data_IF_753731236152
#
_entry.id   IF_753731236152
#
_cell.length_a   1.000
_cell.length_b   1.000
_cell.length_c   1.000
_cell.angle_alpha   90.00
_cell.angle_beta   90.00
_cell.angle_gamma   90.00
#
_symmetry.space_group_name_H-M   'P 1'
#
loop_
_entity.id
_entity.type
_entity.pdbx_description
1 polymer ?
#
# COMPACT_ATOMS: atom_id res chain seq x y z
N UNK A 1 7.79 18.86 0.05
CA UNK A 1 6.54 18.62 -0.44
C UNK A 1 5.65 19.17 0.48
N UNK A 2 4.33 18.82 0.30
CA UNK A 2 3.02 19.98 0.92
C UNK A 2 1.84 19.37 0.91
N UNK A 3 1.00 19.35 1.84
CA UNK A 3 -0.89 18.42 1.62
C UNK A 3 -1.53 19.47 0.25
N UNK A 4 -1.66 19.18 -0.38
CA UNK A 4 -2.69 19.32 -1.46
C UNK A 4 -4.29 18.54 -1.46
N UNK A 5 -3.98 17.61 -0.99
CA UNK A 5 -5.41 17.02 -0.74
C UNK A 5 -5.53 17.16 1.17
N UNK A 6 -6.95 17.59 1.44
CA UNK A 6 -7.60 18.59 2.62
C UNK A 6 -8.86 17.15 2.51
N UNK A 7 -8.63 16.35 1.64
CA UNK A 7 -10.03 15.46 1.84
C UNK A 7 -10.13 14.03 2.45
N UNK A 8 -8.71 13.64 3.06
CA UNK A 8 -8.37 12.84 3.37
C UNK A 8 -8.31 12.70 5.10
N UNK A 9 -8.99 12.25 5.39
CA UNK A 9 -8.39 11.94 7.05
C UNK A 9 -7.96 10.91 7.68
N UNK A 10 -6.91 10.93 8.92
CA UNK A 10 -6.55 9.50 9.60
C UNK A 10 -6.93 8.04 8.77
N UNK A 11 -8.90 8.18 9.12
CA UNK A 11 -9.28 7.20 9.15
C UNK A 11 -9.52 6.84 7.41
N UNK A 12 -9.71 7.31 6.87
CA UNK A 12 -9.94 7.44 5.21
C UNK A 12 -8.45 6.89 4.79
N UNK A 13 -7.32 7.18 5.13
CA UNK A 13 -6.05 6.39 4.69
C UNK A 13 -5.47 5.37 5.89
N UNK A 14 -6.06 5.14 6.44
CA UNK A 14 -6.68 3.63 7.14
C UNK A 14 -7.04 2.44 5.90
N UNK A 15 -7.94 3.59 5.84
CA UNK A 15 -8.97 2.60 5.03
C UNK A 15 -8.59 2.14 3.86
N UNK A 16 -7.59 2.79 2.98
CA UNK A 16 -6.74 2.57 1.83
C UNK A 16 -5.74 1.83 2.01
N UNK A 17 -5.26 2.28 3.07
CA UNK A 17 -3.98 1.28 3.28
C UNK A 17 -4.34 0.12 3.49
N UNK A 18 -5.45 -0.61 4.09
CA UNK A 18 -6.43 -1.91 4.60
C UNK A 18 -6.72 -2.18 3.28
N UNK A 19 -7.44 -1.65 1.85
CA UNK A 19 -7.77 -2.47 0.85
C UNK A 19 -6.85 -2.52 -0.18
N UNK A 20 -5.51 -2.31 0.28
CA UNK A 20 -4.49 -2.92 -0.66
C UNK A 20 -4.67 -4.16 -0.64
N UNK A 21 -4.99 -5.02 -1.95
CA UNK A 21 -4.44 -6.07 -2.40
C UNK A 21 -3.11 -6.73 -2.74
N UNK A 22 -2.61 -8.06 -2.93
CA UNK A 22 -1.47 -8.41 -3.30
C UNK A 22 -1.41 -10.12 -2.27
N UNK A 23 -1.88 -10.04 -1.37
CA UNK A 23 -2.19 -10.69 0.27
C UNK A 23 -3.19 -12.34 -0.28
N UNK A 24 -2.73 -13.35 -0.74
CA UNK A 24 -3.44 -14.61 -1.11
C UNK A 24 -3.96 -15.30 0.52
N UNK A 25 -4.75 -15.98 0.04
CA UNK A 25 -5.10 -16.53 1.37
C UNK A 25 -4.45 -17.78 2.00
N UNK A 26 -2.88 -17.99 0.79
CA UNK A 26 -2.11 -19.08 1.27
C UNK A 26 -1.47 -18.25 1.91
N UNK A 27 -1.25 -17.02 1.80
CA UNK A 27 -0.09 -16.00 2.66
C UNK A 27 -0.58 -15.85 4.29
N UNK A 28 -1.60 -15.72 4.08
CA UNK A 28 -1.92 -15.54 5.07
C UNK A 28 -1.95 -16.68 6.23
N UNK A 29 -1.61 -18.21 6.20
CA UNK A 29 -1.33 -19.23 6.57
C UNK A 29 0.18 -19.07 7.22
N UNK A 30 1.19 -18.73 6.26
CA UNK A 30 2.40 -18.19 6.14
C UNK A 30 2.85 -17.40 7.39
N UNK A 31 1.61 -16.00 6.45
CA UNK A 31 1.78 -15.19 8.08
C UNK A 31 1.48 -15.18 9.10
N UNK A 32 0.44 -15.63 9.84
CA UNK A 32 -0.03 -15.45 11.02
C UNK A 32 0.46 -16.58 11.59
N UNK A 33 1.85 -17.20 11.99
CA UNK A 33 2.08 -17.85 12.51
C UNK A 33 2.91 -17.73 13.61
N UNK A 34 3.55 -18.64 14.73
CA UNK A 34 4.58 -18.51 15.65
C UNK A 34 3.75 -17.02 16.73
N UNK A 35 5.14 -16.04 16.51
CA UNK A 35 4.90 -14.82 16.94
C UNK A 35 3.93 -13.87 16.46
N UNK A 36 3.64 -13.94 15.50
CA UNK A 36 2.42 -12.96 14.39
C UNK A 36 1.12 -13.65 14.54
N UNK A 37 1.30 -15.07 15.53
CA UNK A 37 -0.21 -15.61 15.77
C UNK A 37 -0.69 -14.92 17.47
N UNK A 38 0.39 -14.31 18.14
CA UNK A 38 -0.22 -13.57 19.25
C UNK A 38 -0.62 -12.09 19.23
N UNK A 39 -2.06 -12.11 20.27
CA UNK A 39 -2.88 -11.05 20.47
C UNK A 39 -1.81 -9.83 20.81
N UNK A 40 -0.90 -9.95 21.26
CA UNK A 40 -0.42 -8.89 22.19
C UNK A 40 0.36 -8.42 21.19
N UNK A 41 1.38 -8.82 20.16
CA UNK A 41 2.33 -8.97 19.07
C UNK A 41 1.31 -8.40 18.11
N UNK A 42 -0.12 -8.33 17.69
CA UNK A 42 -0.71 -7.78 16.83
C UNK A 42 -1.39 -6.81 16.99
N UNK A 43 -1.82 -6.40 18.03
CA UNK A 43 -1.77 -5.31 18.73
C UNK A 43 -0.64 -4.17 18.76
N UNK A 44 0.35 -4.34 19.53
CA UNK A 44 1.59 -3.79 19.20
C UNK A 44 2.02 -3.87 17.97
N UNK A 45 1.86 -3.94 16.69
CA UNK A 45 2.10 -4.29 15.46
C UNK A 45 1.19 -3.03 14.17
N UNK A 46 0.17 -3.08 14.98
CA UNK A 46 -1.03 -2.48 14.11
C UNK A 46 -1.02 -1.14 14.79
N UNK A 47 -0.29 -1.18 16.24
CA UNK A 47 -0.30 0.34 16.71
C UNK A 47 1.10 1.00 16.19
N UNK A 48 2.36 0.44 15.80
CA UNK A 48 3.11 0.79 15.20
C UNK A 48 2.80 1.47 13.97
N UNK A 49 1.83 0.51 12.83
CA UNK A 49 1.69 1.04 11.64
C UNK A 49 0.42 2.21 11.89
N UNK A 50 -0.43 2.40 12.77
CA UNK A 50 -1.32 3.80 12.87
C UNK A 50 -0.27 4.54 12.88
N UNK A 51 0.45 4.49 14.31
CA UNK A 51 1.50 5.23 14.41
C UNK A 51 2.22 6.10 13.05
N UNK A 52 3.03 4.90 12.73
CA UNK A 52 3.63 5.74 11.04
C UNK A 52 2.83 6.75 10.68
N UNK A 53 1.60 6.24 10.03
CA UNK A 53 0.63 6.50 9.29
C UNK A 53 0.20 8.41 10.08
N UNK A 54 -0.21 8.57 11.30
CA UNK A 54 -0.61 9.53 12.05
C UNK A 54 0.91 10.48 11.74
N UNK A 55 2.07 9.59 11.60
CA UNK A 55 3.53 10.70 12.43
C UNK A 55 3.59 11.46 10.67
N UNK A 56 3.04 10.38 9.62
CA UNK A 56 3.19 11.19 8.55
C UNK A 56 1.78 12.69 8.32
N UNK A 57 0.88 12.38 8.85
CA UNK A 57 0.04 13.67 9.08
C UNK A 57 0.76 14.64 9.82
N UNK A 58 1.25 14.48 10.77
CA UNK A 58 2.11 15.27 11.71
C UNK A 58 2.86 16.31 11.11
N UNK A 59 3.96 15.76 10.14
CA UNK A 59 5.26 16.03 9.66
C UNK A 59 4.69 17.16 8.14
N UNK A 60 3.25 16.84 7.92
CA UNK A 60 2.82 17.81 7.32
C UNK A 60 1.98 18.47 7.35
N UNK A 61 1.80 18.76 8.70
CA UNK A 61 0.89 20.17 9.43
C UNK A 61 -0.30 20.25 9.76
N UNK A 62 -1.01 18.21 10.37
CA UNK A 62 -2.09 18.22 11.25
C UNK A 62 -1.56 17.92 12.21
N UNK A 63 -2.76 18.34 13.45
CA UNK A 63 -2.44 18.13 15.18
C UNK A 63 -3.16 17.23 15.02
N UNK A 64 -2.38 15.85 15.25
CA UNK A 64 -2.90 14.93 15.66
C UNK A 64 -2.75 14.15 17.09
N UNK A 65 -3.37 13.85 17.77
CA UNK A 65 -3.19 12.72 19.23
C UNK A 65 -3.58 11.74 19.40
N UNK A 66 -2.41 10.87 19.48
CA UNK A 66 -2.26 9.54 19.53
C UNK A 66 -3.06 9.85 20.91
N UNK A 67 -3.96 8.73 20.83
CA UNK A 67 -4.44 8.30 22.84
C UNK A 67 -4.83 6.82 22.72
N UNK A 68 -4.30 6.34 23.10
CA UNK A 68 -4.16 4.70 22.97
C UNK A 68 -4.23 4.58 24.51
N UNK A 69 -4.97 3.84 24.46
CA UNK A 69 -5.80 3.72 25.60
C UNK A 69 -5.37 1.46 25.89
N UNK A 70 -4.55 1.15 26.96
CA UNK A 70 -4.60 -0.09 26.85
C UNK A 70 -5.90 -0.53 28.23
N UNK A 71 -6.95 -0.55 27.55
CA UNK A 71 -7.91 -1.31 28.13
C UNK A 71 -9.68 -1.43 27.57
N UNK A 72 -10.15 -2.55 27.77
CA UNK A 72 -11.31 -2.93 28.33
C UNK A 72 -12.65 -2.49 28.06
N UNK A 73 -13.37 -2.01 26.97
CA UNK A 73 -14.61 -1.53 26.21
C UNK A 73 -14.76 -2.66 25.31
N UNK A 74 -14.52 -3.55 25.27
CA UNK A 74 -14.69 -3.91 23.61
C UNK A 74 -13.78 -3.64 22.48
N UNK A 75 -12.32 -2.93 22.73
CA UNK A 75 -11.85 -2.42 21.67
C UNK A 75 -9.94 -2.27 22.13
N UNK A 76 -9.39 -2.74 21.51
CA UNK A 76 -8.29 -3.24 22.02
C UNK A 76 -7.37 -2.01 21.48
N UNK A 77 -7.33 -1.34 20.21
CA UNK A 77 -7.09 -0.28 19.83
C UNK A 77 -7.65 0.96 19.49
N UNK A 78 -7.25 2.74 20.46
CA UNK A 78 -8.39 3.51 19.68
C UNK A 78 -7.72 4.43 19.27
N UNK A 79 -8.23 4.99 17.99
CA UNK A 79 -7.52 5.79 17.00
C UNK A 79 -8.46 6.87 17.48
N UNK A 80 -8.50 8.13 17.74
CA UNK A 80 -8.55 9.61 18.14
C UNK A 80 -8.26 10.55 16.87
N UNK A 81 -8.56 11.10 16.24
CA UNK A 81 -8.39 12.22 15.19
C UNK A 81 -9.06 13.37 15.42
N UNK A 82 -9.08 14.43 15.08
CA UNK A 82 -9.76 15.72 15.14
C UNK A 82 -9.67 16.32 13.38
N UNK A 83 -10.56 16.67 13.11
CA UNK A 83 -10.70 16.79 11.33
C UNK A 83 -10.26 18.58 11.53
N UNK A 84 -9.60 18.93 10.57
CA UNK A 84 -9.43 20.39 10.08
C UNK A 84 -10.16 21.24 10.64
N UNK A 85 -12.19 20.88 10.62
CA UNK A 85 -12.60 21.25 10.50
C UNK A 85 -13.52 21.26 12.41
N UNK A 86 -12.28 20.57 13.38
CA UNK A 86 -12.40 20.79 14.53
C UNK A 86 -13.45 19.26 15.22
N UNK A 87 -14.08 18.55 14.52
CA UNK A 87 -14.89 17.39 14.54
C UNK A 87 -14.03 16.20 15.34
N UNK A 88 -13.76 15.79 16.12
CA UNK A 88 -13.36 14.34 16.52
C UNK A 88 -13.82 13.86 15.98
N UNK A 89 -13.24 12.72 15.72
CA UNK A 89 -13.60 11.28 14.88
C UNK A 89 -13.09 10.42 16.27
N UNK A 90 -13.64 9.24 16.70
CA UNK A 90 -12.83 8.03 17.25
C UNK A 90 -13.18 6.48 16.55
N UNK A 91 -12.34 5.99 16.28
CA UNK A 91 -12.27 4.39 15.67
C UNK A 91 -11.89 3.72 16.90
N UNK A 92 -12.60 2.91 16.78
CA UNK A 92 -12.15 1.44 18.13
C UNK A 92 -11.86 0.27 17.03
N UNK A 93 -10.73 -0.11 16.91
CA UNK A 93 -9.98 -1.76 16.48
C UNK A 93 -10.47 -2.60 17.45
N UNK A 94 -10.79 -3.63 17.02
CA UNK A 94 -10.90 -5.39 17.80
C UNK A 94 -10.01 -6.07 17.11
N UNK A 95 -8.91 -6.61 17.65
CA UNK A 95 -8.04 -7.81 17.00
C UNK A 95 -8.82 -8.83 17.45
N UNK A 96 -8.36 -9.71 16.54
CA UNK A 96 -9.05 -11.38 16.58
C UNK A 96 -7.68 -11.99 16.06
N UNK A 97 -6.56 -12.98 16.68
CA UNK A 97 -5.76 -13.53 16.41
C UNK A 97 -5.92 -15.57 16.00
N UNK A 98 -5.08 -15.88 15.51
CA UNK A 98 -4.81 -17.12 15.14
C UNK A 98 -5.27 -17.96 15.89
N UNK A 99 -4.62 -17.55 17.67
CA UNK A 99 -4.93 -18.35 18.38
C UNK A 99 -6.13 -18.34 19.02
N UNK A 100 -6.84 -17.35 19.12
CA UNK A 100 -8.26 -17.15 19.29
C UNK A 100 -9.50 -18.04 18.42
N UNK A 101 -8.92 -17.93 17.06
CA UNK A 101 -9.69 -18.29 15.96
C UNK A 101 -9.89 -20.20 16.22
N UNK A 102 -8.49 -20.56 16.40
CA UNK A 102 -8.17 -22.11 16.73
C UNK A 102 -9.35 -22.72 17.96
N UNK A 103 -9.52 -21.77 19.00
CA UNK A 103 -9.75 -21.75 19.99
C UNK A 103 -10.98 -21.76 19.76
N UNK A 104 -11.91 -21.22 19.24
CA UNK A 104 -13.41 -20.91 19.08
C UNK A 104 -14.03 -22.25 18.45
N UNK A 105 -13.02 -22.46 17.15
CA UNK A 105 -13.22 -23.67 16.36
C UNK A 105 -13.11 -25.06 17.50
N UNK A 106 -12.44 -25.41 18.12
CA UNK A 106 -12.34 -26.13 19.41
C UNK A 106 -13.50 -26.30 20.55
N UNK A 107 -14.12 -25.10 20.71
CA UNK A 107 -15.31 -24.74 21.73
C UNK A 107 -16.24 -26.06 21.79
N UNK A 108 -16.87 -26.72 23.02
CA UNK A 108 -17.67 -27.21 23.30
C UNK A 108 -18.88 -26.36 23.73
N UNK A 109 -20.20 -26.99 22.99
CA UNK A 109 -21.55 -26.64 23.42
C UNK A 109 -21.37 -26.09 24.64
N UNK A 110 -21.91 -25.09 24.60
CA UNK A 110 -22.46 -23.81 25.76
C UNK A 110 -21.05 -23.15 26.54
N UNK A 111 -20.27 -22.64 25.37
CA UNK A 111 -19.04 -21.62 25.41
C UNK A 111 -19.41 -20.26 24.54
N UNK A 112 -19.02 -19.58 24.75
CA UNK A 112 -19.20 -18.29 24.31
C UNK A 112 -18.37 -18.24 22.40
N UNK A 113 -19.16 -18.33 21.67
CA UNK A 113 -18.49 -18.25 20.20
C UNK A 113 -17.79 -16.61 20.40
N UNK A 114 -16.57 -16.81 19.25
CA UNK A 114 -16.11 -15.40 18.83
C UNK A 114 -17.09 -14.28 18.80
N UNK A 115 -17.92 -15.11 17.64
CA UNK A 115 -18.84 -14.16 17.15
C UNK A 115 -19.97 -13.45 18.09
N UNK A 116 -20.23 -14.05 19.54
CA UNK A 116 -21.04 -14.00 20.48
C UNK A 116 -19.97 -12.85 21.39
N UNK A 117 -19.22 -13.26 21.63
CA UNK A 117 -17.81 -12.15 22.44
C UNK A 117 -17.87 -10.76 21.41
N UNK A 118 -18.05 -11.04 19.94
CA UNK A 118 -17.51 -9.68 19.27
C UNK A 118 -18.58 -8.38 19.55
N UNK A 119 -20.58 -9.41 19.44
CA UNK A 119 -21.37 -8.79 19.74
C UNK A 119 -21.42 -8.37 21.01
N UNK A 120 -20.88 -8.38 21.44
CA UNK A 120 -21.25 -7.80 23.05
C UNK A 120 -20.05 -6.82 23.34
N UNK A 121 -19.03 -7.09 22.75
CA UNK A 121 -17.87 -6.11 22.65
C UNK A 121 -18.41 -5.20 21.89
N UNK A 122 -19.14 -5.47 20.66
CA UNK A 122 -19.64 -4.48 19.87
C UNK A 122 -20.66 -3.09 20.80
N UNK A 123 -21.09 -3.98 21.71
CA UNK A 123 -22.15 -2.85 22.49
C UNK A 123 -21.71 -2.20 23.11
N UNK A 124 -20.56 -2.67 23.99
CA UNK A 124 -19.89 -2.10 25.01
C UNK A 124 -18.93 -0.80 24.11
N UNK A 125 -18.35 -0.96 22.76
CA UNK A 125 -17.69 -0.07 22.58
C UNK A 125 -18.46 1.14 21.58
N UNK A 126 -19.88 1.07 21.41
CA UNK A 126 -20.61 1.78 20.93
C UNK A 126 -21.29 3.14 22.17
N UNK A 127 -20.70 2.86 22.95
CA UNK A 127 -20.40 4.10 23.77
C UNK A 127 -19.72 4.82 23.90
N UNK A 128 -18.52 4.03 23.44
CA UNK A 128 -16.76 5.79 23.29
C UNK A 128 -16.70 5.69 22.00
N UNK A 129 -16.78 4.64 20.81
CA UNK A 129 -16.30 5.28 19.16
C UNK A 129 -17.41 5.40 18.53
N UNK A 130 -17.43 6.25 17.63
CA UNK A 130 -18.11 6.53 16.45
C UNK A 130 -17.80 5.67 15.55
N UNK A 131 -16.66 4.56 14.79
CA UNK A 131 -16.98 3.62 14.22
C UNK A 131 -15.97 2.06 14.73
N UNK A 132 -16.25 0.96 14.47
CA UNK A 132 -15.67 0.31 15.11
C UNK A 132 -15.06 -0.94 14.28
N UNK A 133 -14.06 -1.02 14.09
CA UNK A 133 -13.75 -2.58 13.12
C UNK A 133 -12.71 -3.44 13.96
N UNK A 134 -13.11 -4.61 13.23
CA UNK A 134 -12.74 -5.96 13.91
C UNK A 134 -11.80 -6.41 12.70
N UNK A 135 -10.44 -6.86 13.37
CA UNK A 135 -9.16 -7.15 12.83
C UNK A 135 -9.09 -8.56 12.44
N UNK A 136 -9.82 -9.67 11.53
CA UNK A 136 -9.24 -11.08 11.20
C UNK A 136 -7.84 -11.33 11.15
N UNK A 137 -6.87 -11.46 11.81
CA UNK A 137 -5.72 -11.66 11.88
C UNK A 137 -5.39 -13.17 12.70
N UNK A 138 -5.67 -14.29 11.31
CA UNK A 138 -5.58 -15.48 11.23
C UNK A 138 -5.55 -15.83 9.99
N UNK A 139 -5.32 -17.62 9.83
CA UNK A 139 -5.20 -18.03 8.63
C UNK A 139 -6.72 -17.87 7.72
N UNK A 140 -6.61 -17.07 6.45
CA UNK A 140 -8.41 -17.04 6.00
C UNK A 140 -8.31 -18.83 5.21
N UNK A 141 -7.95 -19.53 4.82
CA UNK A 141 -8.18 -20.77 4.41
C UNK A 141 -8.48 -21.69 5.11
N UNK A 142 -7.98 -21.87 6.46
CA UNK A 142 -8.64 -22.27 7.58
C UNK A 142 -9.96 -22.04 8.39
N UNK A 143 -9.97 -20.96 8.19
CA UNK A 143 -11.01 -19.95 9.06
C UNK A 143 -12.07 -19.03 8.26
N UNK A 144 -12.21 -19.37 6.77
CA UNK A 144 -12.95 -18.88 5.81
C UNK A 144 -14.73 -18.58 6.59
N UNK A 145 -14.92 -19.64 6.96
CA UNK A 145 -16.57 -20.11 7.51
C UNK A 145 -16.34 -18.69 9.02
N UNK A 146 -15.87 -18.62 9.34
CA UNK A 146 -15.70 -18.00 10.52
C UNK A 146 -15.60 -16.33 10.46
N UNK A 147 -14.83 -15.56 9.24
CA UNK A 147 -15.00 -14.63 8.43
C UNK A 147 -16.15 -14.42 8.44
N UNK A 148 -16.70 -14.99 7.24
CA UNK A 148 -17.98 -14.65 6.75
C UNK A 148 -19.53 -14.69 8.10
N UNK A 149 -19.48 -15.33 8.72
CA UNK A 149 -20.08 -15.54 9.82
C UNK A 149 -20.09 -14.32 10.74
N UNK A 150 -18.44 -13.93 11.04
CA UNK A 150 -18.10 -12.24 11.16
C UNK A 150 -19.20 -11.06 10.68
N UNK A 151 -18.94 -10.99 9.34
CA UNK A 151 -19.61 -10.31 8.88
C UNK A 151 -20.75 -10.32 8.43
N UNK A 152 -21.54 -11.62 8.31
CA UNK A 152 -22.85 -11.32 8.25
C UNK A 152 -23.42 -10.93 9.49
N UNK A 153 -22.97 -11.69 10.61
CA UNK A 153 -23.59 -11.34 12.05
C UNK A 153 -23.11 -9.78 11.97
N UNK A 154 -21.95 -9.12 11.73
CA UNK A 154 -21.96 -7.89 12.81
C UNK A 154 -22.26 -6.77 11.32
N UNK A 155 -22.14 -7.05 10.14
CA UNK A 155 -22.45 -6.06 9.62
C UNK A 155 -24.25 -5.93 9.53
N UNK A 156 -24.48 -6.65 9.13
CA UNK A 156 -26.62 -7.01 8.52
C UNK A 156 -27.32 -6.65 9.48
N UNK A 157 -27.03 -5.71 10.14
CA UNK A 157 -28.18 -4.91 10.88
C UNK A 157 -28.09 -3.41 10.88
N UNK A 158 -29.31 -2.91 11.52
CA UNK A 158 -29.11 -1.44 12.00
C UNK A 158 -28.87 -1.13 12.76
N UNK A 159 -27.66 -1.38 12.66
CA UNK A 159 -27.04 -1.10 14.17
C UNK A 159 -26.38 0.86 14.42
N UNK A 160 -26.56 1.14 15.79
CA UNK A 160 -26.28 2.34 16.26
C UNK A 160 -24.94 2.50 15.45
N UNK A 161 -23.43 1.68 15.52
CA UNK A 161 -22.52 1.80 15.56
C UNK A 161 -21.91 1.25 14.16
N UNK A 162 -21.78 2.01 13.33
CA UNK A 162 -20.81 1.72 11.86
C UNK A 162 -19.38 0.27 12.15
N UNK A 163 -19.90 -0.95 11.77
CA UNK A 163 -18.90 -2.09 11.59
C UNK A 163 -18.50 -1.70 10.66
N UNK A 164 -16.88 -2.25 10.02
CA UNK A 164 -15.99 -3.08 9.49
C UNK A 164 -15.28 -3.78 9.65
N UNK A 165 -15.48 -4.88 8.76
CA UNK A 165 -15.09 -6.39 9.09
C UNK A 165 -13.81 -6.51 8.26
N UNK A 166 -12.47 -6.63 8.73
CA UNK A 166 -11.29 -6.94 7.64
C UNK A 166 -10.98 -8.18 7.60
N UNK A 167 -11.05 -8.69 6.27
CA UNK A 167 -10.59 -10.22 6.30
C UNK A 167 -8.93 -10.17 6.66
N UNK A 168 -8.78 -11.65 6.62
CA UNK A 168 -7.64 -12.16 7.01
C UNK A 168 -5.91 -11.49 6.35
N UNK A 169 -6.44 -11.15 4.57
CA UNK A 169 -5.54 -11.09 3.75
C UNK A 169 -5.31 -9.11 3.79
N UNK A 170 -6.62 -8.71 3.66
CA UNK A 170 -6.26 -7.23 4.13
C UNK A 170 -5.56 -6.69 5.72
N UNK A 171 -5.70 -7.44 6.43
CA UNK A 171 -4.72 -7.25 7.83
C UNK A 171 -3.36 -7.69 7.22
N UNK A 172 -3.11 -8.88 6.90
CA UNK A 172 -1.94 -9.34 6.25
C UNK A 172 -0.75 -8.41 5.28
N UNK A 173 -1.78 -8.19 4.35
CA UNK A 173 -1.43 -6.66 3.51
C UNK A 173 -0.49 -5.59 4.52
N UNK A 174 -1.62 -5.25 5.22
CA UNK A 174 -1.43 -4.18 5.68
C UNK A 174 -0.34 -3.96 6.74
N UNK A 175 0.18 -5.28 7.69
CA UNK A 175 0.79 -5.69 8.91
C UNK A 175 2.00 -6.01 8.02
N UNK A 176 2.20 -5.97 6.51
CA UNK A 176 3.10 -6.74 5.82
C UNK A 176 3.84 -5.33 4.61
N UNK A 177 3.25 -4.45 5.21
CA UNK A 177 3.97 -2.89 5.15
C UNK A 177 5.16 -3.09 6.30
N UNK A 178 6.50 -2.07 5.34
CA UNK A 178 7.24 -1.37 6.14
C UNK A 178 6.62 0.30 6.62
N UNK A 179 7.55 0.72 7.54
CA UNK A 179 7.39 2.03 8.09
C UNK A 179 7.34 3.09 6.74
N UNK A 180 8.46 2.81 5.78
CA UNK A 180 8.76 3.20 4.46
C UNK A 180 7.55 3.21 3.81
N UNK A 181 6.97 2.23 3.73
CA UNK A 181 5.88 2.04 2.76
C UNK A 181 4.52 2.52 3.01
N UNK A 182 4.29 2.59 4.57
CA UNK A 182 3.12 3.55 4.95
C UNK A 182 3.47 5.06 4.86
N UNK A 183 4.55 5.49 5.39
CA UNK A 183 4.69 7.02 4.89
C UNK A 183 4.94 7.22 3.42
N UNK A 184 5.09 6.41 2.21
CA UNK A 184 5.27 6.34 0.86
C UNK A 184 3.49 6.68 0.88
N UNK A 185 3.02 5.79 1.35
CA UNK A 185 1.62 5.74 0.78
C UNK A 185 1.15 6.72 1.31
N UNK A 186 1.13 7.54 2.55
CA UNK A 186 0.52 8.78 3.18
C UNK A 186 0.94 9.70 2.26
N UNK A 187 2.06 9.54 1.90
CA UNK A 187 2.30 10.88 0.77
C UNK A 187 1.60 10.89 -0.40
N UNK A 188 1.31 10.11 -1.17
CA UNK A 188 0.96 9.60 -2.50
C UNK A 188 -0.63 10.09 -1.79
N UNK A 189 -1.33 9.89 -1.33
CA UNK A 189 -2.54 10.28 -1.15
C UNK A 189 -2.91 11.96 -0.30
N UNK A 190 -1.98 11.94 0.46
CA UNK A 190 -1.71 13.63 1.20
C UNK A 190 -1.08 14.91 0.27
N UNK A 191 -0.01 14.15 -0.34
CA UNK A 191 0.35 15.46 -1.30
C UNK A 191 0.23 14.66 -3.01
N UNK A 192 -1.06 14.13 -3.44
CA UNK A 192 -1.22 13.81 -5.04
C UNK A 192 -0.94 15.03 -5.81
N UNK A 193 -1.37 16.59 -5.22
CA UNK A 193 -1.11 17.14 -6.27
C UNK A 193 0.10 18.07 -5.84
N UNK A 194 1.35 17.48 -5.11
CA UNK A 194 2.61 18.11 -5.09
C UNK A 194 3.07 18.67 -6.40
N UNK A 195 3.79 19.66 -6.75
CA UNK A 195 4.76 19.88 -8.04
C UNK A 195 5.91 18.75 -8.16
N UNK A 196 6.21 18.78 -6.77
CA UNK A 196 7.82 17.37 -6.69
C UNK A 196 7.50 16.43 -7.01
N UNK A 197 6.03 15.76 -6.86
CA UNK A 197 5.83 14.62 -6.99
C UNK A 197 5.49 14.23 -8.14
N UNK A 198 5.06 15.01 -8.50
CA UNK A 198 4.28 14.89 -10.50
C UNK A 198 5.30 14.79 -11.60
N UNK A 199 6.36 15.64 -11.03
CA UNK A 199 7.59 15.76 -11.71
C UNK A 199 8.97 14.69 -11.51
N UNK A 200 9.04 14.11 -10.31
CA UNK A 200 9.32 13.13 -10.13
C UNK A 200 8.58 11.80 -10.88
N UNK A 201 7.66 11.37 -10.93
CA UNK A 201 6.96 10.85 -11.71
C UNK A 201 6.59 10.94 -13.21
N UNK A 202 6.68 12.20 -13.88
CA UNK A 202 7.04 12.45 -15.28
C UNK A 202 7.95 12.01 -15.35
N UNK A 203 9.12 12.48 -14.92
CA UNK A 203 10.60 11.77 -15.01
C UNK A 203 10.81 10.24 -15.06
N UNK A 204 10.01 9.54 -14.77
CA UNK A 204 10.17 8.30 -14.62
C UNK A 204 8.99 7.27 -15.89
N UNK A 205 7.96 8.16 -15.91
CA UNK A 205 7.37 8.16 -17.15
C UNK A 205 7.58 7.99 -18.76
N UNK A 206 8.37 9.14 -18.47
CA UNK A 206 9.24 9.38 -19.94
C UNK A 206 9.94 8.52 -19.91
N UNK A 207 10.38 7.90 -19.23
CA UNK A 207 11.84 6.51 -19.63
C UNK A 207 10.86 5.54 -19.81
N UNK A 208 11.51 4.38 -21.04
CA UNK A 208 11.68 3.16 -21.17
C UNK A 208 11.68 2.39 -19.39
N UNK A 209 10.87 1.51 -18.89
CA UNK A 209 10.68 0.85 -18.00
C UNK A 209 11.83 0.52 -17.41
N UNK A 210 13.09 -0.48 -18.52
CA UNK A 210 13.98 -0.58 -18.05
C UNK A 210 15.51 0.53 -17.71
N UNK A 211 15.34 1.38 -18.20
CA UNK A 211 16.29 2.87 -18.02
C UNK A 211 15.57 3.22 -16.96
N UNK A 212 13.78 3.36 -16.40
CA UNK A 212 13.50 3.75 -15.36
C UNK A 212 13.92 3.04 -14.10
N UNK A 213 13.91 1.29 -14.41
CA UNK A 213 14.59 0.58 -13.20
C UNK A 213 16.11 1.11 -12.82
N UNK A 214 16.96 0.82 -13.57
CA UNK A 214 18.42 1.42 -13.77
C UNK A 214 18.64 3.09 -13.27
N UNK A 215 17.63 3.56 -13.22
CA UNK A 215 18.28 5.21 -12.36
C UNK A 215 17.45 4.98 -11.15
N UNK A 216 16.15 4.39 -11.23
CA UNK A 216 15.71 4.13 -9.25
C UNK A 216 16.60 3.47 -8.53
N UNK A 217 17.47 2.23 -9.25
CA UNK A 217 18.15 1.45 -8.51
C UNK A 217 19.61 2.28 -8.12
N UNK A 218 20.16 3.13 -8.56
CA UNK A 218 21.35 3.64 -8.71
C UNK A 218 21.40 5.32 -8.33
N UNK A 219 20.21 6.25 -8.73
CA UNK A 219 20.44 7.43 -8.04
C UNK A 219 20.31 7.62 -6.52
N UNK A 220 20.37 6.97 -5.65
CA UNK A 220 20.34 7.06 -4.50
C UNK A 220 22.38 7.24 -4.03
N UNK A 221 22.90 5.80 -4.62
CA UNK A 221 24.07 5.73 -4.62
C UNK A 221 25.20 6.80 -5.09
N UNK A 222 24.23 7.21 -6.43
CA UNK A 222 24.79 8.35 -7.22
C UNK A 222 25.06 9.47 -6.37
N UNK A 223 23.81 10.14 -5.78
CA UNK A 223 24.12 10.68 -5.09
C UNK A 223 24.65 11.32 -3.56
N UNK A 224 24.77 10.06 -3.04
CA UNK A 224 25.56 10.04 -1.62
C UNK A 224 27.23 10.09 -2.11
N UNK A 225 27.57 8.91 -2.88
CA UNK A 225 28.91 8.40 -2.61
C UNK A 225 29.91 9.21 -4.18
N UNK A 226 29.00 9.99 -5.18
CA UNK A 226 29.82 10.24 -6.51
C UNK A 226 29.57 9.14 -7.18
N UNK A 227 28.85 8.38 -7.78
CA UNK A 227 29.01 7.23 -8.31
C UNK A 227 29.75 6.97 -9.69
N UNK A 228 30.46 5.91 -10.22
CA UNK A 228 31.12 5.48 -11.51
C UNK A 228 30.83 3.73 -11.18
N UNK A 229 29.95 3.70 -12.23
CA UNK A 229 29.92 1.99 -12.97
C UNK A 229 30.70 1.92 -14.14
N UNK A 230 31.29 1.08 -14.50
CA UNK A 230 32.01 -0.06 -15.28
C UNK A 230 30.96 -0.29 -16.63
N UNK A 231 31.47 -0.05 -17.76
CA UNK A 231 30.36 -0.71 -18.97
C UNK A 231 30.30 -1.73 -18.91
N UNK A 232 30.75 -2.72 -18.19
CA UNK A 232 30.72 -4.17 -17.95
C UNK A 232 29.00 -4.33 -16.96
N UNK A 233 29.30 -3.51 -15.80
CA UNK A 233 28.23 -3.28 -15.07
C UNK A 233 27.34 -2.84 -15.60
N UNK A 234 26.88 -1.99 -15.92
CA UNK A 234 26.09 -0.86 -17.35
C UNK A 234 25.48 -2.16 -17.42
N UNK A 235 26.02 -3.01 -18.44
CA UNK A 235 25.41 -4.17 -19.73
C UNK A 235 24.73 -5.05 -18.84
N UNK A 236 25.28 -5.55 -17.96
CA UNK A 236 24.75 -6.25 -16.66
C UNK A 236 23.86 -6.12 -16.04
N UNK A 237 23.35 -4.59 -15.75
CA UNK A 237 22.39 -4.47 -14.94
C UNK A 237 20.93 -4.21 -15.92
N UNK A 238 21.21 -3.80 -17.10
CA UNK A 238 20.42 -3.46 -18.24
C UNK A 238 20.02 -4.47 -18.70
N UNK A 239 20.73 -5.40 -18.95
CA UNK A 239 20.13 -7.15 -19.36
C UNK A 239 19.22 -7.80 -18.34
N UNK A 240 19.79 -7.63 -16.74
CA UNK A 240 18.70 -7.99 -15.63
C UNK A 240 17.30 -7.26 -16.15
N UNK A 241 17.29 -5.61 -16.16
CA UNK A 241 16.28 -5.06 -16.08
C UNK A 241 14.97 -5.23 -17.32
N UNK A 242 15.89 -5.38 -18.52
CA UNK A 242 15.34 -5.82 -19.82
C UNK A 242 14.32 -7.04 -19.36
N UNK A 243 15.26 -8.00 -19.20
CA UNK A 243 14.66 -9.85 -19.01
C UNK A 243 13.23 -9.53 -18.05
N UNK A 244 13.87 -8.79 -16.49
CA UNK A 244 12.67 -8.26 -15.70
C UNK A 244 11.33 -7.83 -16.42
N UNK A 245 11.41 -7.07 -17.24
CA UNK A 245 10.36 -6.23 -17.75
C UNK A 245 9.68 -7.07 -18.99
N UNK A 246 10.53 -7.61 -19.60
CA UNK A 246 9.79 -9.11 -20.42
C UNK A 246 8.92 -9.58 -20.19
N UNK A 247 9.05 -10.12 -18.38
CA UNK A 247 8.83 -11.60 -17.58
C UNK A 247 7.13 -11.12 -16.95
N UNK A 248 7.33 -9.59 -16.71
CA UNK A 248 6.37 -8.94 -16.43
C UNK A 248 4.98 -8.05 -17.23
N UNK A 249 5.79 -8.41 -18.55
CA UNK A 249 4.77 -8.25 -19.88
C UNK A 249 4.12 -9.72 -20.02
N UNK A 250 5.09 -10.68 -20.32
CA UNK A 250 3.96 -11.59 -20.51
C UNK A 250 3.02 -12.68 -19.50
N UNK A 251 3.19 -12.12 -18.15
CA UNK A 251 2.36 -12.43 -16.88
C UNK A 251 1.32 -11.71 -17.03
N UNK A 252 1.09 -10.35 -17.35
CA UNK A 252 -0.15 -9.20 -17.18
C UNK A 252 -1.16 -10.18 -18.86
N UNK A 253 -0.43 -10.89 -20.01
CA UNK A 253 -0.73 -11.02 -21.01
C UNK A 253 -1.42 -12.25 -20.47
N UNK A 254 -1.16 -13.10 -20.04
CA UNK A 254 -1.18 -14.69 -19.78
C UNK A 254 -2.47 -14.61 -18.72
N UNK A 255 -2.50 -13.35 -18.06
CA UNK A 255 -4.07 -13.11 -16.87
C UNK A 255 -5.52 -12.89 -17.76
N UNK A 256 -5.37 -12.00 -18.83
CA UNK A 256 -6.84 -12.06 -19.20
C UNK A 256 -7.52 -13.41 -20.01
N UNK A 257 -7.02 -14.40 -20.54
CA UNK A 257 -7.38 -15.10 -21.15
C UNK A 257 -8.55 -16.33 -20.73
N UNK A 258 -8.49 -16.40 -19.21
CA UNK A 258 -8.85 -17.40 -18.42
C UNK A 258 -10.47 -17.09 -17.91
N UNK A 259 -10.99 -15.80 -17.82
CA UNK A 259 -12.41 -15.41 -17.56
C UNK A 259 -13.48 -15.51 -18.46
N UNK A 260 -13.16 -15.38 -19.97
CA UNK A 260 -14.57 -15.55 -20.86
C UNK A 260 -15.86 -16.12 -21.07
N UNK A 261 -15.65 -17.24 -20.19
CA UNK A 261 -16.44 -18.58 -21.29
C UNK A 261 -17.49 -18.81 -20.51
N UNK A 262 -17.99 -18.07 -19.12
CA UNK A 262 -19.18 -18.22 -18.64
C UNK A 262 -20.10 -17.10 -18.41
N UNK A 263 -20.66 -16.38 -19.02
CA UNK A 263 -22.29 -16.13 -18.56
C UNK A 263 -22.62 -15.29 -19.79
N UNK A 264 -23.42 -15.94 -21.13
CA UNK A 264 -23.81 -15.61 -22.08
C UNK A 264 -25.20 -16.10 -22.25
N UNK A 265 -25.68 -16.43 -21.03
CA UNK A 265 -27.06 -17.26 -20.82
C UNK A 265 -28.18 -15.85 -20.43
N UNK A 266 -29.27 -15.59 -20.17
CA UNK A 266 -30.49 -14.75 -19.34
C UNK A 266 -29.86 -13.33 -19.17
N UNK A 267 -30.73 -12.46 -20.24
CA UNK A 267 -31.53 -11.76 -19.82
C UNK A 267 -32.09 -10.82 -21.39
N UNK A 268 -33.32 -11.22 -21.51
CA UNK A 268 -34.21 -10.21 -22.13
C UNK A 268 -34.96 -9.32 -21.52
N UNK A 269 -34.87 -8.18 -20.79
CA UNK A 269 -34.99 -7.26 -20.58
C UNK A 269 -35.31 -6.07 -21.71
N UNK A 270 -36.46 -5.67 -22.11
CA UNK A 270 -36.98 -4.37 -22.44
C UNK A 270 -36.62 -3.10 -21.57
N UNK A 271 -35.77 -2.62 -22.63
CA UNK A 271 -35.90 -0.82 -21.48
C UNK A 271 -35.76 -0.07 -22.71
N UNK A 272 -36.49 0.81 -22.96
CA UNK A 272 -36.31 2.14 -23.57
C UNK A 272 -35.46 3.09 -23.12
N UNK A 273 -34.73 3.73 -24.10
CA UNK A 273 -34.65 5.25 -23.92
C UNK A 273 -33.62 5.77 -22.98
N UNK A 274 -32.88 6.73 -23.38
CA UNK A 274 -31.76 7.69 -23.21
C UNK A 274 -30.89 7.97 -21.58
N UNK A 275 -29.78 7.61 -21.78
CA UNK A 275 -28.43 8.42 -21.20
C UNK A 275 -27.38 8.29 -22.44
N UNK A 276 -26.84 9.68 -22.35
CA UNK A 276 -25.38 9.26 -23.36
C UNK A 276 -24.39 9.72 -22.35
N UNK A 277 -23.88 8.36 -21.79
CA UNK A 277 -22.67 8.48 -21.39
C UNK A 277 -21.47 8.08 -22.44
N UNK A 278 -21.07 9.41 -22.64
CA UNK A 278 -19.72 9.89 -23.09
C UNK A 278 -18.90 8.73 -22.25
N UNK A 279 -18.41 7.59 -22.25
CA UNK A 279 -17.68 6.68 -21.85
C UNK A 279 -16.12 7.48 -22.53
N UNK A 280 -15.13 8.37 -22.24
CA UNK A 280 -14.00 8.42 -22.78
C UNK A 280 -12.84 6.77 -22.76
N UNK A 281 -12.83 6.58 -23.79
CA UNK A 281 -11.59 6.32 -24.15
C UNK A 281 -10.75 5.84 -23.14
N UNK A 282 -9.88 4.59 -22.88
CA UNK A 282 -9.32 4.41 -21.49
C UNK A 282 -7.94 4.27 -22.79
N UNK A 283 -7.15 5.27 -21.81
CA UNK A 283 -5.65 5.57 -22.57
C UNK A 283 -5.20 4.28 -23.17
N UNK A 284 -4.27 4.10 -24.27
CA UNK A 284 -3.52 2.62 -24.78
C UNK A 284 -2.51 2.42 -23.57
N UNK A 285 -3.34 1.11 -23.74
CA UNK A 285 -1.57 0.31 -22.97
C UNK A 285 -1.12 0.47 -24.02
N UNK A 286 0.46 0.89 -23.24
CA UNK A 286 1.28 1.48 -24.05
C UNK A 286 2.19 0.14 -24.00
N UNK A 287 1.93 -0.89 -25.37
CA UNK A 287 2.46 -1.44 -26.21
C UNK A 287 3.98 -1.34 -26.57
N UNK A 288 4.98 -0.43 -26.18
CA UNK A 288 6.25 -0.54 -26.76
C UNK A 288 6.94 -1.54 -26.69
N UNK A 289 7.33 -1.96 -27.81
CA UNK A 289 8.02 -3.14 -28.66
C UNK A 289 9.37 -2.66 -27.20
N UNK A 290 9.68 -4.37 -27.27
CA UNK A 290 10.80 -4.39 -26.64
C UNK A 290 11.92 -3.98 -26.98
N UNK A 291 12.52 -3.04 -26.15
CA UNK A 291 13.91 -2.29 -26.49
C UNK A 291 15.26 -3.24 -26.23
N UNK A 292 16.13 -3.37 -26.98
CA UNK A 292 17.23 -3.73 -27.10
C UNK A 292 18.14 -2.97 -26.04
N UNK A 293 19.04 -4.00 -25.49
CA UNK A 293 19.81 -3.42 -24.06
C UNK A 293 20.97 -2.35 -25.05
N UNK A 294 21.18 -1.92 -26.19
CA UNK A 294 21.81 -1.04 -26.87
C UNK A 294 20.72 0.46 -26.59
N UNK A 295 19.68 0.23 -26.98
CA UNK A 295 18.44 1.63 -27.11
C UNK A 295 17.92 1.47 -25.69
N UNK A 296 18.23 1.12 -24.78
CA UNK A 296 17.60 1.72 -23.38
C UNK A 296 19.18 2.54 -22.73
N UNK A 297 20.54 1.67 -22.99
CA UNK A 297 21.68 2.49 -22.82
C UNK A 297 21.57 3.74 -23.74
N UNK A 298 21.51 4.02 -24.97
CA UNK A 298 21.21 5.07 -25.52
C UNK A 298 20.28 6.28 -24.98
N UNK A 299 19.10 6.06 -24.61
CA UNK A 299 18.60 6.25 -24.22
C UNK A 299 19.03 7.01 -22.57
N UNK A 300 19.34 6.31 -21.87
CA UNK A 300 20.30 7.27 -20.37
C UNK A 300 21.26 7.35 -20.74
N UNK A 301 22.12 7.50 -21.63
CA UNK A 301 23.07 8.15 -22.27
C UNK A 301 22.48 10.05 -22.74
N UNK A 302 21.70 9.49 -23.71
CA UNK A 302 20.93 10.79 -24.21
C UNK A 302 20.01 12.15 -22.65
N UNK A 303 19.44 11.09 -22.28
CA UNK A 303 19.05 11.81 -20.77
C UNK A 303 19.66 12.46 -20.14
N UNK A 304 21.10 12.02 -20.34
CA UNK A 304 22.28 12.85 -19.61
C UNK A 304 22.49 11.82 -18.15
N UNK A 305 21.98 11.29 -17.94
CA UNK A 305 21.76 10.48 -16.69
C UNK A 305 23.62 9.66 -16.54
N UNK A 306 23.92 9.24 -17.72
CA UNK A 306 25.40 8.54 -18.31
C UNK A 306 25.46 9.33 -18.83
N UNK A 307 27.32 9.51 -18.34
CA UNK A 307 28.07 10.42 -18.37
C UNK A 307 29.52 9.84 -18.99
N UNK A 308 29.77 9.12 -20.41
CA UNK A 308 30.85 8.45 -20.55
C UNK A 308 32.58 8.77 -20.18
N UNK A 309 32.84 8.32 -19.70
CA UNK A 309 34.39 8.48 -19.06
C UNK A 309 35.55 7.90 -19.93
N UNK A 310 35.77 8.43 -21.18
CA UNK A 310 36.78 7.14 -22.23
C UNK A 310 37.91 6.96 -21.73
N UNK A 311 38.91 7.37 -20.70
CA UNK A 311 39.87 7.37 -20.02
C UNK A 311 40.18 6.32 -18.66
N UNK A 312 38.74 6.21 -18.26
CA UNK A 312 38.23 5.04 -17.47
C UNK A 312 37.44 4.18 -17.77
N UNK A 313 36.86 3.79 -19.11
CA UNK A 313 36.18 2.67 -19.75
C UNK A 313 35.11 2.45 -18.74
N UNK A 314 34.38 3.89 -18.21
CA UNK A 314 33.09 3.54 -17.13
C UNK A 314 32.29 5.08 -17.69
N UNK A 315 31.32 5.14 -16.99
CA UNK A 315 30.13 5.71 -17.10
C UNK A 315 30.10 6.80 -15.29
N UNK A 316 30.06 7.85 -15.21
CA UNK A 316 29.64 8.79 -14.25
C UNK A 316 28.01 9.08 -14.43
N UNK A 317 27.54 8.64 -13.22
CA UNK A 317 25.99 8.75 -12.83
C UNK A 317 25.89 10.10 -12.30
N UNK A 318 25.19 10.93 -13.28
CA UNK A 318 24.30 12.26 -13.11
C UNK A 318 23.12 12.31 -12.86
N UNK A 319 22.89 12.39 -11.37
CA UNK A 319 21.42 12.09 -10.56
C UNK A 319 20.71 13.73 -10.60
N UNK A 320 21.55 14.31 -10.93
CA UNK A 320 20.79 15.95 -11.09
C UNK A 320 20.55 16.03 -12.70
N UNK A 321 20.25 15.23 -13.56
CA UNK A 321 19.23 15.50 -14.52
C UNK A 321 17.85 15.05 -14.31
N UNK A 322 17.94 14.60 -13.47
CA UNK A 322 16.18 14.09 -12.81
C UNK A 322 16.17 14.88 -10.90
N UNK A 323 16.14 15.85 -11.52
CA UNK A 323 15.64 16.91 -10.52
C UNK A 323 14.36 16.67 -9.38
N UNK A 324 13.19 15.80 -10.19
CA UNK A 324 12.21 15.58 -9.05
C UNK A 324 12.46 14.35 -8.27
N UNK A 325 13.14 13.72 -9.23
CA UNK A 325 13.99 12.29 -7.91
C UNK A 325 14.66 12.77 -7.02
N UNK A 326 15.64 13.80 -7.61
CA UNK A 326 16.43 13.72 -6.55
C UNK A 326 16.32 14.68 -5.24
N UNK A 327 14.83 15.76 -5.52
CA UNK A 327 13.95 16.14 -4.46
C UNK A 327 13.15 15.64 -3.38
N UNK A 328 12.86 14.40 -3.99
CA UNK A 328 11.93 13.06 -3.21
C UNK A 328 12.83 12.36 -2.29
N UNK A 329 14.11 12.05 -2.86
CA UNK A 329 14.80 11.66 -2.18
C UNK A 329 15.72 12.19 -0.62
N UNK A 330 15.58 13.44 -1.00
CA UNK A 330 16.48 14.37 -0.34
C UNK A 330 15.09 14.74 0.69
N UNK A 331 13.85 14.68 0.37
CA UNK A 331 12.69 15.04 1.00
C UNK A 331 12.71 13.70 1.77
N UNK A 332 12.93 12.68 1.90
CA UNK A 332 12.99 11.29 2.44
C UNK A 332 14.10 11.32 3.25
N UNK A 333 15.22 11.74 3.26
CA UNK A 333 16.03 11.81 4.14
C UNK A 333 15.69 12.80 5.28
N UNK A 334 15.35 14.22 4.84
CA UNK A 334 15.37 15.19 5.44
C UNK A 334 14.21 15.17 6.25
N UNK A 335 12.89 15.22 5.79
CA UNK A 335 11.52 15.34 6.26
C UNK A 335 11.04 14.20 7.70
N UNK A 336 11.31 12.57 6.76
CA UNK A 336 11.23 11.56 6.98
C UNK A 336 12.30 10.61 8.15
N UNK A 337 13.65 11.54 8.15
CA UNK A 337 14.93 11.20 9.18
C UNK A 337 15.62 9.59 8.30
N UNK A 338 14.59 9.14 6.89
CA UNK A 338 15.32 8.21 6.66
C UNK A 338 16.87 7.85 6.33
N UNK A 339 16.90 6.78 6.59
CA UNK A 339 18.61 6.37 5.85
C UNK A 339 18.70 6.34 4.60
N UNK A 340 19.94 6.13 3.63
CA UNK A 340 19.75 6.19 2.43
C UNK A 340 19.16 5.21 1.61
N UNK A 341 19.49 4.28 2.21
CA UNK A 341 18.19 2.67 1.55
C UNK A 341 16.83 2.81 1.81
N UNK A 342 16.27 3.43 2.96
CA UNK A 342 15.14 3.79 3.60
C UNK A 342 14.36 4.49 2.62
N UNK A 343 15.63 5.91 1.88
CA UNK A 343 15.07 6.77 1.12
C UNK A 343 15.01 6.21 0.04
N UNK A 344 15.53 5.70 -0.42
CA UNK A 344 15.63 5.05 -1.73
C UNK A 344 14.34 4.31 -2.21
N UNK A 345 13.81 3.35 -0.87
CA UNK A 345 12.47 2.18 -1.47
C UNK A 345 11.51 3.57 -1.25
N UNK A 346 11.29 4.34 -0.15
CA UNK A 346 10.52 5.56 -0.18
C UNK A 346 10.30 6.17 -1.68
N UNK A 347 11.13 6.31 -1.98
CA UNK A 347 11.51 7.36 -3.57
C UNK A 347 10.82 6.21 -4.82
N UNK A 348 10.90 4.88 -4.67
CA UNK A 348 10.45 3.83 -5.61
C UNK A 348 9.06 3.80 -5.29
N UNK A 349 9.02 3.67 -3.92
CA UNK A 349 7.06 3.55 -3.81
C UNK A 349 6.05 4.47 -4.69
N UNK A 350 7.23 6.16 -4.03
CA UNK A 350 6.24 7.37 -4.59
C UNK A 350 6.53 7.60 -6.18
N UNK A 351 7.05 6.73 -7.41
CA UNK A 351 6.86 6.74 -8.76
C UNK A 351 6.56 5.76 -9.02
N UNK A 352 6.91 4.43 -9.03
CA UNK A 352 6.41 3.33 -9.37
C UNK A 352 5.11 2.72 -9.14
N UNK A 353 4.19 3.12 -8.13
CA UNK A 353 3.05 2.92 -7.72
C UNK A 353 1.96 2.98 -8.89
N UNK A 354 1.43 2.24 -9.75
CA UNK A 354 0.23 2.41 -10.09
C UNK A 354 -1.01 1.88 -8.86
N UNK A 355 -1.23 3.27 -9.34
CA UNK A 355 -2.90 3.69 -8.37
C UNK A 355 -3.98 4.19 -8.95
#
# INVERSE_FOLDING_TARGET
MRITSDQYSPIDLLAEIVRRRGTTAADTRRFFVDEKAKHDWLVEEWTSRIDAMLESFRRYGFDVHATQHIRDQGVDILLRADDHHGKSWKLGLQVKGELEAQRDKKKKAGQESMIGTLKRQAFEASSIVDEWWVLCCFDQTEHQALVQGISAELIGAKKLLPIKVLDSRACAAALGLSDAEVDAFCTLFLCRDDEILKAARTEVVDLHPAASLFVLKHLASALSDGEHISREEVAAALEDFVQDVEEENEEDHASSDDDDEHDSELLAVDQEEDADEDFSEVEDVDTREPMEVHDVLNELESSGFLEWISNQDSYRLVPTTFPGLCALFFEARVRHELHPVAASEYMRWLVRSHW
#
